data_IF_085474610358
#
_entry.id   IF_085474610358
#
_cell.length_a   1.000
_cell.length_b   1.000
_cell.length_c   1.000
_cell.angle_alpha   90.00
_cell.angle_beta   90.00
_cell.angle_gamma   90.00
#
_symmetry.space_group_name_H-M   'P 1'
#
loop_
_entity.id
_entity.type
_entity.pdbx_description
1 polymer ?
#
# COMPACT_ATOMS: atom_id res chain seq x y z
N UNK A 1 -16.15 58.28 -57.29
CA UNK A 1 -16.80 57.92 -58.16
C UNK A 1 -16.46 56.54 -58.37
N UNK A 2 -17.01 55.67 -58.87
CA UNK A 2 -16.57 54.03 -59.09
C UNK A 2 -15.52 53.66 -57.84
N UNK A 3 -15.30 52.15 -58.03
CA UNK A 3 -16.17 51.14 -57.84
C UNK A 3 -16.06 49.55 -57.07
N UNK A 4 -17.08 49.06 -56.83
CA UNK A 4 -17.15 48.01 -55.77
C UNK A 4 -15.93 46.87 -56.53
N UNK A 5 -15.71 45.76 -55.63
CA UNK A 5 -16.03 44.41 -55.66
C UNK A 5 -16.04 43.91 -54.26
N UNK A 6 -16.97 42.96 -53.98
CA UNK A 6 -17.40 41.92 -53.12
C UNK A 6 -17.13 40.99 -53.01
N UNK A 7 -16.55 39.95 -51.86
CA UNK A 7 -15.93 39.01 -51.77
C UNK A 7 -17.18 38.02 -51.56
N UNK A 8 -17.38 36.83 -51.47
CA UNK A 8 -16.13 35.86 -51.03
C UNK A 8 -16.31 34.00 -51.72
N UNK A 9 -15.60 33.12 -51.59
CA UNK A 9 -15.93 31.91 -51.08
C UNK A 9 -14.85 31.37 -50.82
N UNK A 10 -14.65 31.20 -49.81
CA UNK A 10 -13.73 29.86 -48.84
C UNK A 10 -14.28 28.81 -48.93
N UNK A 11 -14.01 27.39 -49.61
CA UNK A 11 -13.85 26.13 -49.50
C UNK A 11 -12.61 25.05 -48.63
N UNK A 12 -12.62 25.65 -47.58
CA UNK A 12 -11.32 25.08 -46.93
C UNK A 12 -11.74 23.28 -46.60
N UNK A 13 -10.62 22.65 -47.08
CA UNK A 13 -10.74 21.36 -46.79
C UNK A 13 -10.84 20.90 -45.58
N UNK A 14 -11.65 19.72 -45.41
CA UNK A 14 -11.95 18.85 -43.73
C UNK A 14 -11.23 18.05 -43.57
N UNK A 15 -10.15 18.18 -42.93
CA UNK A 15 -9.00 17.70 -42.17
C UNK A 15 -10.24 16.72 -41.04
N UNK A 16 -9.88 15.39 -41.10
CA UNK A 16 -10.19 14.51 -40.41
C UNK A 16 -9.10 14.52 -39.16
N UNK A 17 -9.73 14.81 -37.94
CA UNK A 17 -8.32 14.53 -36.63
C UNK A 17 -8.82 13.39 -35.91
N UNK A 18 -8.46 11.84 -36.21
CA UNK A 18 -8.41 10.66 -35.77
C UNK A 18 -7.59 11.24 -34.12
N UNK A 19 -8.00 11.65 -33.18
CA UNK A 19 -7.60 11.94 -32.22
C UNK A 19 -7.44 10.39 -31.48
N UNK A 20 -6.06 9.49 -31.53
CA UNK A 20 -5.80 8.44 -30.80
C UNK A 20 -5.79 8.77 -29.65
N UNK A 21 -6.70 8.32 -28.65
CA UNK A 21 -6.70 8.47 -27.34
C UNK A 21 -5.88 7.58 -26.68
N UNK A 22 -4.44 7.66 -27.10
CA UNK A 22 -3.76 6.64 -26.32
C UNK A 22 -4.05 6.29 -24.88
N UNK A 23 -4.34 5.54 -24.73
CA UNK A 23 -4.33 5.47 -23.02
C UNK A 23 -3.31 5.40 -22.15
N UNK A 24 -2.91 6.35 -21.73
CA UNK A 24 -1.67 6.46 -21.06
C UNK A 24 -1.47 5.09 -20.34
N UNK A 25 -1.56 3.93 -20.43
CA UNK A 25 -0.79 2.72 -19.51
C UNK A 25 0.30 2.68 -19.18
N UNK A 26 1.00 3.75 -18.29
CA UNK A 26 1.83 3.88 -17.94
C UNK A 26 2.48 3.25 -16.76
N UNK A 27 2.46 1.82 -16.51
CA UNK A 27 3.01 1.35 -15.62
C UNK A 27 4.63 1.46 -15.43
N UNK A 28 4.44 1.54 -14.35
CA UNK A 28 6.22 2.26 -13.84
C UNK A 28 7.41 0.78 -14.36
N UNK A 29 7.88 0.91 -14.96
CA UNK A 29 9.25 0.86 -15.77
C UNK A 29 9.68 -0.65 -14.51
N UNK A 30 9.75 -0.32 -13.30
CA UNK A 30 10.14 -1.16 -12.27
C UNK A 30 9.03 -1.40 -11.53
N UNK A 31 7.80 -1.80 -11.93
CA UNK A 31 6.76 -2.02 -11.15
C UNK A 31 6.93 -3.73 -10.85
N UNK A 32 6.61 -4.61 -9.81
CA UNK A 32 6.79 -6.17 -10.14
C UNK A 32 5.58 -6.30 -10.88
N UNK A 33 5.94 -7.81 -11.44
CA UNK A 33 4.96 -8.69 -12.84
C UNK A 33 3.35 -8.70 -11.70
N UNK A 34 3.11 -8.93 -10.42
CA UNK A 34 2.36 -8.76 -9.88
C UNK A 34 2.17 -8.39 -8.58
N UNK A 35 0.80 -7.64 -8.46
CA UNK A 35 0.40 -6.78 -7.02
C UNK A 35 1.09 -7.09 -5.91
N UNK A 36 1.77 -6.07 -5.30
CA UNK A 36 2.42 -6.31 -3.50
C UNK A 36 0.94 -6.51 -2.84
N UNK A 37 1.08 -7.25 -2.15
CA UNK A 37 0.44 -6.80 -0.68
C UNK A 37 0.96 -7.34 0.61
N UNK A 38 0.72 -7.19 1.33
CA UNK A 38 0.28 -7.30 3.16
C UNK A 38 -1.00 -7.49 3.74
N UNK A 39 -0.87 -8.36 4.76
CA UNK A 39 -2.66 -8.53 5.25
C UNK A 39 -2.25 -7.73 6.51
N UNK A 40 -3.50 -6.91 6.75
CA UNK A 40 -3.93 -6.53 7.92
C UNK A 40 -5.09 -6.96 8.60
N UNK A 41 -5.46 -6.71 10.16
CA UNK A 41 -6.21 -6.69 10.81
C UNK A 41 -6.07 -5.70 11.76
N UNK A 42 -7.54 -5.62 12.29
CA UNK A 42 -7.81 -5.06 13.60
C UNK A 42 -8.08 -6.40 14.73
N UNK A 43 -7.61 -6.70 16.25
CA UNK A 43 -8.18 -7.80 16.59
C UNK A 43 -7.78 -7.19 18.20
N UNK A 44 -8.26 -7.48 18.88
CA UNK A 44 -8.62 -6.80 20.55
C UNK A 44 -8.33 -5.12 20.24
N UNK A 45 -8.46 -4.33 19.48
CA UNK A 45 -8.00 -3.21 19.34
C UNK A 45 -6.54 -2.44 19.04
N UNK A 46 -5.97 -3.61 18.50
CA UNK A 46 -4.48 -3.57 17.74
C UNK A 46 -4.72 -3.84 16.33
N UNK A 47 -4.21 -3.05 15.68
CA UNK A 47 -3.42 -3.05 14.27
C UNK A 47 -2.77 -4.31 14.36
N UNK A 48 -2.60 -4.89 13.43
CA UNK A 48 -2.28 -6.14 13.27
C UNK A 48 -1.45 -6.04 11.82
N UNK A 49 -0.15 -6.43 11.30
CA UNK A 49 0.67 -6.70 10.07
C UNK A 49 0.83 -8.68 9.83
N UNK A 50 0.45 -8.80 8.56
CA UNK A 50 0.86 -10.08 8.59
C UNK A 50 1.82 -9.83 6.78
N UNK A 51 2.82 -10.16 6.63
CA UNK A 51 3.99 -9.88 5.42
C UNK A 51 3.41 -11.08 4.17
N UNK A 52 2.86 -12.12 4.77
CA UNK A 52 2.45 -13.02 3.93
C UNK A 52 3.42 -14.80 3.55
N UNK A 53 4.89 -13.57 3.32
CA UNK A 53 6.05 -14.77 3.56
C UNK A 53 6.90 -14.08 4.55
N UNK A 54 7.89 -14.45 5.20
CA UNK A 54 8.26 -14.15 6.29
C UNK A 54 9.78 -13.38 5.38
N UNK A 55 9.82 -12.18 6.05
CA UNK A 55 10.81 -10.79 5.84
C UNK A 55 12.21 -11.17 6.82
N UNK A 56 13.42 -11.94 6.38
CA UNK A 56 14.02 -11.86 6.88
C UNK A 56 14.84 -11.08 6.89
N UNK A 57 16.10 -10.41 7.88
CA UNK A 57 17.03 -9.66 7.89
C UNK A 57 16.79 -8.35 8.19
N UNK A 58 15.09 -7.72 8.30
CA UNK A 58 14.86 -6.32 8.42
C UNK A 58 15.16 -5.79 9.17
N UNK A 59 15.51 -4.62 9.28
CA UNK A 59 16.33 -3.43 9.58
C UNK A 59 15.35 -2.47 9.76
N UNK A 60 14.54 -2.58 9.69
CA UNK A 60 13.44 -0.86 8.88
C UNK A 60 12.30 -1.21 8.67
N UNK A 61 11.27 -1.32 9.68
CA UNK A 61 9.57 -1.28 9.42
C UNK A 61 9.01 0.54 9.16
N UNK A 62 8.51 1.01 7.85
CA UNK A 62 7.55 2.14 7.87
C UNK A 62 6.03 2.02 7.76
N UNK A 63 5.18 2.54 8.38
CA UNK A 63 3.65 2.95 8.05
C UNK A 63 4.00 4.40 7.89
N UNK A 64 3.11 4.70 6.80
CA UNK A 64 2.79 6.08 6.52
C UNK A 64 1.09 6.10 6.08
N UNK A 65 0.41 6.55 7.21
CA UNK A 65 -1.02 6.97 6.68
C UNK A 65 -0.86 7.89 5.38
N UNK A 66 -1.99 8.04 4.30
CA UNK A 66 -2.60 9.08 3.66
C UNK A 66 -1.48 9.06 3.10
N UNK A 67 -0.47 8.24 2.46
CA UNK A 67 0.77 8.64 1.63
C UNK A 67 0.47 9.60 0.16
N UNK A 68 1.29 10.82 0.20
CA UNK A 68 1.20 11.80 -0.80
C UNK A 68 -0.11 12.63 -0.50
N UNK A 69 -0.50 13.05 0.37
CA UNK A 69 -2.00 14.22 0.82
C UNK A 69 -1.17 14.91 2.01
N UNK A 70 -1.85 15.79 1.92
CA UNK A 70 -1.40 17.08 3.44
C UNK A 70 -1.97 16.77 4.53
N UNK A 71 -2.48 15.02 5.01
CA UNK A 71 -2.52 14.52 5.91
C UNK A 71 -1.62 13.54 6.50
N UNK A 72 -0.36 13.57 5.33
CA UNK A 72 0.44 12.39 6.09
C UNK A 72 0.70 11.99 6.85
N UNK A 73 0.81 11.33 7.80
CA UNK A 73 1.78 11.11 9.18
C UNK A 73 2.42 9.47 8.81
N UNK A 74 3.58 9.07 9.57
CA UNK A 74 4.56 8.09 9.56
C UNK A 74 5.08 7.81 11.13
N UNK A 75 4.69 6.49 10.93
CA UNK A 75 5.52 5.31 12.31
C UNK A 75 6.88 4.89 11.76
N UNK A 76 7.83 4.70 12.13
CA UNK A 76 8.87 4.13 11.95
C UNK A 76 9.70 3.28 12.89
N UNK A 77 10.18 2.10 12.43
CA UNK A 77 10.64 1.14 13.61
C UNK A 77 11.95 0.99 12.62
N UNK A 78 13.18 0.38 13.80
CA UNK A 78 14.10 0.20 13.51
C UNK A 78 14.72 -1.01 14.25
N UNK A 79 15.40 -1.56 13.77
CA UNK A 79 16.39 -3.08 14.48
C UNK A 79 18.28 -2.58 13.90
N UNK A 80 18.57 -3.16 15.04
CA UNK A 80 20.66 -3.47 14.20
C UNK A 80 20.35 -4.31 13.36
N UNK A 81 21.61 -4.20 12.68
CA UNK A 81 22.26 -5.34 11.72
C UNK A 81 22.38 -6.16 12.66
N UNK A 82 22.45 -7.96 12.39
CA UNK A 82 22.17 -8.05 10.79
C UNK A 82 20.30 -8.25 10.51
N UNK A 83 19.61 -7.48 11.31
CA UNK A 83 18.25 -7.48 11.34
C UNK A 83 17.26 -8.61 12.11
N UNK A 84 16.04 -8.64 11.63
CA UNK A 84 15.19 -9.57 12.24
C UNK A 84 14.08 -10.39 11.32
N UNK A 85 14.18 -11.45 11.77
CA UNK A 85 12.71 -11.62 11.09
C UNK A 85 11.31 -11.24 11.32
N UNK A 86 10.38 -10.85 10.37
CA UNK A 86 9.20 -10.68 10.82
C UNK A 86 8.38 -10.84 9.52
N UNK A 87 7.15 -11.57 10.36
CA UNK A 87 6.14 -12.72 9.64
C UNK A 87 4.99 -11.71 9.71
N UNK A 88 4.57 -11.77 11.65
CA UNK A 88 3.81 -11.13 11.88
C UNK A 88 4.15 -9.57 13.40
N UNK A 89 3.32 -8.85 13.15
CA UNK A 89 3.67 -7.57 14.22
C UNK A 89 2.14 -6.92 14.63
N UNK A 90 2.20 -7.10 16.05
CA UNK A 90 1.51 -5.77 16.51
C UNK A 90 1.93 -4.13 16.29
N UNK A 91 1.21 -3.83 15.23
CA UNK A 91 1.90 -2.23 14.80
C UNK A 91 1.17 -1.19 15.86
N UNK A 92 -0.05 -0.77 16.13
CA UNK A 92 -0.87 0.17 16.57
C UNK A 92 -1.61 0.11 17.89
N UNK A 93 -1.98 0.63 18.60
CA UNK A 93 -3.37 0.17 19.33
C UNK A 93 -4.78 1.48 18.99
N UNK A 94 -5.82 1.02 18.97
CA UNK A 94 -6.71 1.95 18.59
C UNK A 94 -7.14 3.22 19.48
N UNK A 95 -6.95 2.74 20.76
CA UNK A 95 -7.45 3.91 21.70
C UNK A 95 -6.39 4.80 21.59
N UNK A 96 -5.38 5.00 21.08
CA UNK A 96 -3.92 5.56 20.96
C UNK A 96 -2.91 5.82 21.86
N UNK A 97 -2.98 4.29 22.63
CA UNK A 97 -1.99 4.14 24.00
C UNK A 97 -0.83 3.79 22.97
N UNK A 98 0.61 3.46 23.42
CA UNK A 98 1.61 3.20 23.14
C UNK A 98 1.60 2.22 21.90
N UNK A 99 2.38 2.24 21.09
CA UNK A 99 2.45 0.76 20.15
C UNK A 99 2.89 -0.56 20.92
N UNK A 100 2.34 -1.46 21.15
CA UNK A 100 2.38 -2.63 21.81
C UNK A 100 3.87 -2.80 21.80
N UNK A 101 4.69 -3.13 22.83
CA UNK A 101 5.93 -3.23 23.22
C UNK A 101 6.13 -4.93 22.30
N UNK A 102 6.58 -5.03 21.24
CA UNK A 102 6.54 -5.88 20.43
C UNK A 102 7.61 -7.02 21.62
N UNK A 103 8.29 -6.79 22.43
CA UNK A 103 9.13 -7.06 23.36
C UNK A 103 10.58 -7.71 22.15
N UNK A 104 10.59 -7.14 21.46
CA UNK A 104 11.25 -7.45 20.31
C UNK A 104 12.37 -6.63 19.84
N UNK A 105 13.33 -7.02 19.01
CA UNK A 105 14.80 -6.12 18.48
C UNK A 105 14.02 -4.46 17.27
N UNK A 106 12.54 -4.77 17.08
CA UNK A 106 12.10 -3.85 16.51
C UNK A 106 11.90 -2.37 17.39
N UNK A 107 12.30 -1.53 17.70
CA UNK A 107 12.07 -0.34 18.59
C UNK A 107 11.74 0.85 17.65
N UNK A 108 10.95 1.35 18.20
CA UNK A 108 9.87 2.66 17.44
C UNK A 108 11.36 3.93 17.64
N UNK A 109 11.44 4.23 16.42
CA UNK A 109 12.78 5.66 16.07
C UNK A 109 12.04 6.68 15.46
N UNK A 110 10.55 6.86 15.04
CA UNK A 110 9.42 7.94 14.67
C UNK A 110 8.59 7.28 15.27
N UNK A 111 7.79 8.02 16.30
CA UNK A 111 6.37 7.89 16.78
C UNK A 111 5.57 8.77 15.71
N UNK A 112 4.26 7.78 15.44
CA UNK A 112 3.14 8.95 15.52
C UNK A 112 2.79 9.92 16.38
N UNK A 113 2.43 11.08 15.87
CA UNK A 113 2.46 12.73 16.45
C UNK A 113 1.29 12.19 18.01
N UNK A 114 1.32 13.07 19.00
CA UNK A 114 0.51 12.14 19.77
C UNK A 114 -0.78 12.37 19.75
N UNK A 115 -1.59 13.35 19.27
CA UNK A 115 -2.72 13.47 18.71
C UNK A 115 -3.31 12.95 17.50
N UNK A 116 -2.36 12.18 16.67
CA UNK A 116 -2.86 11.57 15.57
C UNK A 116 -3.28 9.92 15.84
N UNK A 117 -4.63 10.41 15.21
CA UNK A 117 -5.90 8.95 15.52
C UNK A 117 -5.78 8.50 14.09
N UNK A 118 -4.65 7.40 14.04
CA UNK A 118 -5.07 6.49 13.25
C UNK A 118 -5.92 6.16 12.28
N UNK A 119 -7.02 5.88 13.02
CA UNK A 119 -8.20 4.60 12.74
C UNK A 119 -8.78 5.87 11.39
N UNK A 120 -8.82 7.34 11.83
CA UNK A 120 -9.45 8.30 11.20
C UNK A 120 -8.63 8.33 9.21
N UNK A 121 -7.55 7.65 9.53
CA UNK A 121 -6.61 7.40 7.67
C UNK A 121 -7.86 6.80 7.25
N UNK A 122 -7.80 6.96 5.68
CA UNK A 122 -8.11 6.49 4.48
C UNK A 122 -7.07 5.13 4.24
N UNK A 123 -5.90 5.76 4.51
CA UNK A 123 -4.99 4.34 4.32
C UNK A 123 -3.81 4.32 4.67
N UNK A 124 -3.38 2.74 4.74
CA UNK A 124 -1.91 2.61 5.10
C UNK A 124 -0.92 2.36 4.12
N UNK A 125 0.24 3.34 3.72
CA UNK A 125 1.51 2.32 2.77
C UNK A 125 2.29 1.51 4.17
N UNK A 126 2.87 0.52 3.77
CA UNK A 126 3.62 0.08 4.35
C UNK A 126 4.78 -0.28 3.83
N UNK A 127 6.00 -0.54 4.00
CA UNK A 127 7.63 -0.66 3.89
C UNK A 127 8.35 -1.50 4.52
N UNK A 128 9.57 -2.41 4.13
CA UNK A 128 10.36 -3.08 4.78
C UNK A 128 11.52 -2.45 4.27
N UNK A 129 12.64 -2.22 5.56
CA UNK A 129 14.19 -2.01 5.10
C UNK A 129 14.90 -3.09 4.97
N UNK A 130 16.19 -3.43 4.41
CA UNK A 130 16.53 -4.28 4.72
C UNK A 130 16.89 -5.49 3.79
N UNK A 131 16.11 -6.26 3.96
CA UNK A 131 15.61 -7.27 2.59
C UNK A 131 15.47 -6.74 1.13
N UNK A 132 15.44 -7.53 -0.19
CA UNK A 132 14.66 -6.97 -1.19
C UNK A 132 12.92 -7.36 -0.84
N UNK A 133 12.28 -6.12 -0.85
CA UNK A 133 11.02 -6.16 -0.53
C UNK A 133 10.18 -5.83 -1.28
N UNK A 134 8.79 -5.90 -1.50
CA UNK A 134 7.82 -4.84 -1.55
C UNK A 134 7.14 -3.96 -1.16
N UNK A 135 6.90 -3.24 -0.95
CA UNK A 135 5.84 -2.25 -0.51
C UNK A 135 4.15 -2.67 -0.48
N UNK A 136 3.15 -2.44 0.51
CA UNK A 136 1.88 -2.67 0.38
C UNK A 136 0.89 -1.48 0.74
N UNK A 137 -0.02 -1.60 -0.01
CA UNK A 137 -0.98 -0.75 0.49
C UNK A 137 -2.76 -1.59 1.39
N UNK A 138 -3.39 -1.10 2.26
CA UNK A 138 -4.36 -0.97 3.02
C UNK A 138 -5.58 -0.09 2.83
N UNK A 139 -6.77 0.06 2.71
CA UNK A 139 -7.99 0.67 2.99
C UNK A 139 -8.08 0.70 4.75
N UNK A 140 -8.16 1.67 5.82
CA UNK A 140 -8.13 1.80 6.91
C UNK A 140 -9.49 1.57 7.06
N UNK A 141 -10.71 2.19 7.30
CA UNK A 141 -11.70 2.20 6.78
C UNK A 141 -12.55 0.52 6.98
N UNK A 142 -12.07 -0.27 5.32
CA UNK A 142 -12.09 -1.29 5.01
C UNK A 142 -11.61 -2.50 6.59
N UNK A 143 -10.17 -2.43 6.79
CA UNK A 143 -9.90 -3.35 7.82
C UNK A 143 -10.83 -3.00 9.48
N UNK A 144 -10.97 -1.48 9.88
CA UNK A 144 -11.69 -1.51 10.94
C UNK A 144 -13.11 -2.06 10.84
N UNK A 145 -13.97 -1.60 9.41
CA UNK A 145 -15.32 -2.60 9.59
C UNK A 145 -15.20 -4.14 9.60
N UNK A 146 -14.14 -4.65 8.69
CA UNK A 146 -14.35 -6.17 8.44
C UNK A 146 -13.69 -6.76 8.96
N UNK A 147 -12.75 -6.55 10.11
CA UNK A 147 -11.91 -7.04 10.84
C UNK A 147 -12.52 -8.32 12.22
N UNK A 148 -13.42 -7.59 12.60
CA UNK A 148 -14.39 -8.88 13.38
C UNK A 148 -15.60 -9.52 12.81
N UNK A 149 -15.79 -9.58 11.23
CA UNK A 149 -16.71 -10.64 10.78
C UNK A 149 -15.97 -11.55 10.33
N UNK A 150 -14.28 -11.46 9.99
CA UNK A 150 -13.56 -12.67 9.68
C UNK A 150 -12.70 -13.07 10.62
N UNK A 151 -12.54 -14.61 10.90
CA UNK A 151 -11.66 -15.97 11.57
C UNK A 151 -10.70 -14.76 11.97
N UNK A 152 -10.05 -15.37 13.40
CA UNK A 152 -8.78 -14.83 13.59
C UNK A 152 -7.87 -15.53 13.25
N UNK A 153 -7.58 -15.62 12.24
CA UNK A 153 -6.29 -16.16 11.52
C UNK A 153 -6.07 -15.40 10.01
N UNK A 154 -7.52 -14.74 9.73
CA UNK A 154 -7.38 -14.21 8.43
C UNK A 154 -6.88 -13.04 8.32
N UNK A 155 -6.47 -12.45 7.22
CA UNK A 155 -6.30 -10.85 7.57
C UNK A 155 -6.63 -10.53 5.80
N UNK A 156 -6.97 -9.12 5.72
CA UNK A 156 -7.13 -8.35 4.90
C UNK A 156 -5.54 -8.18 3.66
N UNK A 157 -5.75 -8.96 2.43
CA UNK A 157 -4.37 -8.46 1.60
C UNK A 157 -5.03 -7.76 0.32
N UNK A 158 -4.94 -6.22 0.97
CA UNK A 158 -5.50 -5.26 0.31
C UNK A 158 -6.89 -5.22 -0.82
N UNK A 159 -6.81 -5.41 -2.05
CA UNK A 159 -8.00 -5.52 -3.05
C UNK A 159 -8.43 -7.61 -3.03
N UNK A 160 -7.29 -8.15 -2.43
CA UNK A 160 -7.31 -9.39 -2.53
C UNK A 160 -8.29 -9.94 -1.61
N UNK A 161 -9.04 -9.25 -0.58
CA UNK A 161 -9.64 -9.89 0.28
C UNK A 161 -8.82 -10.31 1.17
N UNK A 162 -10.11 -10.94 2.22
CA UNK A 162 -9.77 -11.86 3.73
C UNK A 162 -9.11 -13.02 3.40
N UNK A 163 -8.04 -12.84 3.23
CA UNK A 163 -7.10 -14.49 3.20
C UNK A 163 -6.64 -15.37 4.43
N UNK A 164 -6.53 -16.20 4.55
CA UNK A 164 -5.59 -17.24 5.32
C UNK A 164 -4.29 -18.00 5.33
N UNK A 165 -3.64 -18.18 5.65
CA UNK A 165 -2.42 -19.13 5.41
C UNK A 165 -2.18 -20.22 4.28
N UNK A 166 -3.54 -20.90 4.15
CA UNK A 166 -3.68 -21.64 3.00
C UNK A 166 -3.82 -20.93 1.80
N UNK A 167 -5.06 -19.83 1.89
CA UNK A 167 -4.78 -18.93 0.85
C UNK A 167 -3.52 -18.22 0.19
N UNK A 168 -3.09 -17.91 0.97
CA UNK A 168 -1.61 -16.60 0.83
C UNK A 168 -0.67 -17.55 -0.06
N UNK A 169 -0.42 -18.82 0.43
CA UNK A 169 0.29 -20.20 -0.10
C UNK A 169 0.12 -20.57 -1.23
N UNK A 170 -1.34 -20.82 -1.78
CA UNK A 170 -1.78 -20.79 -3.02
C UNK A 170 -1.62 -20.01 -3.84
N UNK A 171 -1.79 -18.69 -3.53
CA UNK A 171 -1.91 -17.55 -4.60
C UNK A 171 -0.95 -16.40 -4.94
N UNK A 172 0.19 -16.64 -3.98
CA UNK A 172 1.33 -15.95 -3.84
C UNK A 172 2.05 -16.33 -4.85
N UNK A 173 3.02 -15.93 -5.57
CA UNK A 173 3.64 -16.08 -7.06
C UNK A 173 2.68 -16.54 -8.13
N UNK A 174 1.38 -15.97 -8.13
CA UNK A 174 0.29 -16.69 -9.04
C UNK A 174 -0.29 -15.28 -9.14
N UNK A 175 -1.17 -14.80 -8.39
CA UNK A 175 -2.07 -13.77 -8.68
C UNK A 175 -1.49 -12.26 -7.78
N UNK A 176 -0.70 -12.54 -6.94
CA UNK A 176 -0.10 -11.21 -5.87
C UNK A 176 1.70 -11.90 -5.72
N UNK A 177 1.56 -10.85 -5.16
CA UNK A 177 3.14 -11.06 -3.95
C UNK A 177 3.13 -10.91 -2.87
N UNK A 178 3.37 -11.70 -2.03
CA UNK A 178 3.54 -11.12 -0.61
C UNK A 178 5.11 -10.17 -0.06
N UNK A 179 4.81 -9.37 0.65
CA UNK A 179 6.33 -8.14 1.18
C UNK A 179 7.41 -9.05 0.35
N UNK A 180 7.45 -9.74 1.01
CA UNK A 180 9.41 -10.52 1.02
C UNK A 180 9.23 -11.47 -0.12
N UNK A 181 8.22 -11.72 -0.63
CA UNK A 181 8.66 -12.92 -2.07
C UNK A 181 9.28 -12.31 -3.62
N UNK A 182 10.41 -12.30 -3.75
CA UNK A 182 10.99 -11.98 -4.93
C UNK A 182 9.86 -12.61 -6.56
N UNK A 183 9.75 -10.98 -6.90
CA UNK A 183 8.94 -11.22 -8.31
C UNK A 183 9.20 -12.18 -9.46
N UNK A 184 8.64 -12.88 -9.87
CA UNK A 184 8.48 -14.24 -10.61
C UNK A 184 9.57 -13.69 -11.90
N UNK A 185 10.48 -14.46 -12.57
CA UNK A 185 10.98 -14.21 -13.99
C UNK A 185 9.86 -14.47 -15.08
#
# INVERSE_FOLDING_TARGET
MADIARWPRVACAALLMVAVAAACDTEAQYAPSLPPVAGFRVDDGVLKLWTGTPCDGVTGLTLIFDSGTSESAEQRWTAPRPGVLVERMDLLRTDGGPSPDTGGPLQVQTPLPEDYDWTKADSIAFSVDGPKANGARVNVPQVLRESDQHPSESYLFGQRGWLDASDVQRENQKSFLTVCTPDPE
#
